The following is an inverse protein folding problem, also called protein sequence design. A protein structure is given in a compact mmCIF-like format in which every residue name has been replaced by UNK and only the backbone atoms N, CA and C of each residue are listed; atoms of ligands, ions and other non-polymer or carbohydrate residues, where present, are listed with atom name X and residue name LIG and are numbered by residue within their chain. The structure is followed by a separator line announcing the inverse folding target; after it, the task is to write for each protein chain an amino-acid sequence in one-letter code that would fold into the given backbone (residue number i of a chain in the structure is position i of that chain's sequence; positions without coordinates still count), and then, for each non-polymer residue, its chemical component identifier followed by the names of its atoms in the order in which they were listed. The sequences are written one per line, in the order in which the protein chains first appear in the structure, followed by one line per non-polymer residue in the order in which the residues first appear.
data_IF_859118550552
#
_entry.id   IF_859118550552
#
_cell.length_a   1.000
_cell.length_b   1.000
_cell.length_c   1.000
_cell.angle_alpha   90.00
_cell.angle_beta   90.00
_cell.angle_gamma   90.00
#
_symmetry.space_group_name_H-M   'P 1'
#
loop_
_entity.id
_entity.type
_entity.pdbx_description
1 polymer ?
#
# COMPACT_ATOMS: atom_id res chain seq x y z
N UNK A 1 -1.12 10.70 14.30
CA UNK A 1 -1.87 9.70 14.95
C UNK A 1 -1.66 8.35 14.85
N UNK A 2 -2.19 7.51 15.75
CA UNK A 2 -2.28 5.64 14.81
C UNK A 2 -3.07 5.17 14.78
N UNK A 3 -2.66 4.56 14.15
CA UNK A 3 -3.86 3.14 13.59
C UNK A 3 -3.67 1.67 14.42
N UNK A 4 -5.15 1.59 14.87
CA UNK A 4 -5.33 0.00 15.53
C UNK A 4 -5.75 -0.84 14.49
N UNK A 5 -4.98 -2.08 14.34
CA UNK A 5 -4.94 -3.11 13.01
C UNK A 5 -5.39 -4.46 13.61
N UNK A 6 -6.01 -4.51 14.29
CA UNK A 6 -7.27 -5.54 14.76
C UNK A 6 -7.87 -6.01 13.63
N UNK A 7 -7.25 -7.64 13.37
CA UNK A 7 -8.01 -8.51 12.45
C UNK A 7 -9.63 -9.09 13.39
N UNK A 8 -10.41 -9.79 12.99
CA UNK A 8 -11.62 -10.74 13.49
C UNK A 8 -10.91 -12.12 12.86
N UNK A 9 -11.74 -12.82 13.97
CA UNK A 9 -12.24 -14.28 13.90
C UNK A 9 -13.05 -14.61 12.90
N UNK A 10 -13.23 -15.98 12.47
CA UNK A 10 -14.34 -16.64 11.30
C UNK A 10 -15.84 -16.30 12.00
N UNK A 11 -15.72 -16.01 13.61
CA UNK A 11 -16.83 -15.52 14.27
C UNK A 11 -17.67 -14.14 14.58
N UNK A 12 -16.57 -13.36 13.77
CA UNK A 12 -16.66 -12.46 13.61
C UNK A 12 -16.17 -11.39 14.96
N UNK A 13 -15.81 -11.80 15.76
CA UNK A 13 -15.17 -11.13 16.98
C UNK A 13 -13.82 -11.03 17.17
N UNK A 14 -13.33 -9.38 17.84
CA UNK A 14 -11.72 -9.33 17.52
C UNK A 14 -10.87 -10.46 17.37
N UNK A 15 -9.99 -10.63 17.19
CA UNK A 15 -9.02 -11.78 17.26
C UNK A 15 -8.20 -11.10 18.03
N UNK A 16 -7.20 -11.89 18.65
CA UNK A 16 -6.07 -11.83 19.68
C UNK A 16 -4.87 -12.05 18.91
N UNK A 17 -4.97 -12.59 17.85
CA UNK A 17 -3.57 -12.50 16.90
C UNK A 17 -3.44 -11.07 15.72
N UNK A 18 -2.19 -10.64 15.71
CA UNK A 18 -1.65 -9.62 14.90
C UNK A 18 -2.72 -9.80 13.58
N UNK A 19 -2.90 -8.79 13.02
CA UNK A 19 -3.32 -8.92 11.90
C UNK A 19 -2.26 -9.15 10.41
N UNK A 20 -2.81 -10.14 9.28
CA UNK A 20 -2.23 -10.02 8.05
C UNK A 20 -2.15 -8.61 7.19
N UNK A 21 -1.11 -8.91 6.54
CA UNK A 21 -1.66 -7.51 5.53
C UNK A 21 -2.70 -7.89 4.41
N UNK A 22 -3.26 -8.71 4.04
CA UNK A 22 -4.45 -9.56 3.17
C UNK A 22 -6.02 -8.46 4.51
N UNK A 23 -5.88 -8.90 5.42
CA UNK A 23 -6.84 -8.51 6.16
C UNK A 23 -7.13 -6.91 6.72
N UNK A 24 -5.74 -6.64 7.21
CA UNK A 24 -5.33 -4.79 7.17
C UNK A 24 -5.59 -4.22 6.08
N UNK A 25 -5.11 -4.55 4.92
CA UNK A 25 -5.36 -4.00 3.39
C UNK A 25 -7.27 -3.68 2.93
N UNK A 26 -7.68 -5.00 3.67
CA UNK A 26 -8.98 -5.24 3.51
C UNK A 26 -9.65 -4.44 4.21
N UNK A 27 -9.25 -4.34 5.39
CA UNK A 27 -10.01 -2.79 6.47
C UNK A 27 -9.92 -1.86 5.96
N UNK A 28 -8.59 -1.55 5.29
CA UNK A 28 -8.49 0.20 4.80
C UNK A 28 -8.64 0.33 3.79
N UNK A 29 -9.34 -0.50 2.69
CA UNK A 29 -9.64 -0.41 1.61
C UNK A 29 -11.20 -0.98 1.31
N UNK A 30 -12.17 -0.64 2.49
CA UNK A 30 -13.43 -1.12 2.46
C UNK A 30 -14.31 -0.92 3.59
N UNK A 31 -13.32 -0.34 4.34
CA UNK A 31 -14.13 -0.16 5.87
C UNK A 31 -14.68 -1.42 6.90
N UNK A 32 -14.29 -2.21 6.38
CA UNK A 32 -14.75 -3.77 7.32
C UNK A 32 -13.52 -4.21 7.61
N UNK A 33 -13.71 -4.73 8.61
CA UNK A 33 -13.06 -6.13 9.48
C UNK A 33 -13.05 -7.00 8.70
N UNK A 34 -11.99 -8.10 8.48
CA UNK A 34 -12.14 -9.56 7.89
C UNK A 34 -11.34 -10.54 8.66
N UNK A 35 -10.72 -11.61 8.22
CA UNK A 35 -9.94 -12.98 8.97
C UNK A 35 -8.87 -12.92 7.92
N UNK A 36 -7.94 -13.10 9.01
CA UNK A 36 -6.04 -13.28 8.26
C UNK A 36 -6.00 -13.73 6.66
N UNK A 37 -5.80 -13.96 5.71
CA UNK A 37 -5.69 -14.45 4.69
C UNK A 37 -6.78 -13.78 3.99
N UNK A 38 -7.65 -13.58 4.11
CA UNK A 38 -9.18 -12.82 3.20
C UNK A 38 -8.68 -11.75 2.70
N UNK A 39 -9.34 -11.61 1.28
CA UNK A 39 -8.99 -10.08 0.47
C UNK A 39 -9.82 -9.86 -0.32
N UNK A 40 -10.38 -8.57 0.12
CA UNK A 40 -11.45 -8.01 -0.01
C UNK A 40 -13.05 -8.60 -0.01
N UNK A 41 -12.82 -9.28 1.41
CA UNK A 41 -13.90 -10.45 1.34
C UNK A 41 -14.74 -10.49 2.94
N UNK A 42 -15.93 -10.67 3.01
CA UNK A 42 -15.89 -11.27 4.59
C UNK A 42 -15.67 -12.56 4.55
N UNK A 43 -15.98 -12.99 6.29
CA UNK A 43 -16.01 -14.20 6.51
C UNK A 43 -17.05 -15.47 5.76
N UNK A 44 -18.22 -14.91 5.73
CA UNK A 44 -19.12 -15.67 4.85
C UNK A 44 -18.72 -15.70 3.23
N UNK A 45 -17.99 -14.95 3.04
CA UNK A 45 -18.22 -14.96 1.18
C UNK A 45 -18.34 -13.52 0.44
N UNK A 46 -19.12 -12.36 1.08
CA UNK A 46 -19.21 -11.43 0.58
C UNK A 46 -18.55 -10.74 0.13
N UNK A 47 -18.23 -10.51 -1.08
CA UNK A 47 -17.68 -9.31 -1.76
C UNK A 47 -17.81 -8.19 -1.35
N UNK A 48 -16.55 -6.81 -1.29
CA UNK A 48 -16.52 -5.75 -0.05
C UNK A 48 -16.33 -4.77 -1.27
N UNK A 49 -17.17 -3.86 -1.18
CA UNK A 49 -16.45 -2.84 -2.06
C UNK A 49 -15.24 -1.70 -1.63
N UNK A 50 -14.68 -1.77 -2.51
CA UNK A 50 -13.25 -0.84 -2.46
C UNK A 50 -13.23 0.10 -2.32
N UNK A 51 -12.47 1.11 -1.74
CA UNK A 51 -12.40 2.69 -2.14
C UNK A 51 -12.26 2.90 -3.82
N UNK A 52 -11.28 1.52 -4.32
CA UNK A 52 -11.14 1.86 -5.82
C UNK A 52 -12.64 1.51 -6.99
N UNK A 53 -13.24 0.49 -6.18
CA UNK A 53 -14.75 0.82 -6.78
C UNK A 53 -15.59 2.24 -6.64
N UNK A 54 -15.17 3.05 -5.43
CA UNK A 54 -16.25 4.22 -5.48
C UNK A 54 -15.53 5.12 -5.92
N UNK A 55 -13.95 5.28 -5.79
CA UNK A 55 -13.46 6.29 -6.98
C UNK A 55 -14.21 5.96 -8.19
N UNK A 56 -13.61 4.75 -8.61
CA UNK A 56 -14.32 4.96 -10.19
C UNK A 56 -16.24 5.17 -10.51
N UNK A 57 -16.91 4.32 -9.81
CA UNK A 57 -18.14 5.05 -9.63
C UNK A 57 -18.33 6.45 -9.89
N UNK A 58 -17.46 7.34 -9.17
CA UNK A 58 -17.26 8.53 -9.33
C UNK A 58 -16.42 9.20 -10.53
N UNK A 59 -16.63 8.53 -11.38
CA UNK A 59 -15.55 9.06 -12.63
C UNK A 59 -14.32 9.00 -12.45
N UNK A 60 -13.33 8.74 -11.42
CA UNK A 60 -11.95 8.91 -11.16
C UNK A 60 -11.12 8.15 -11.43
N UNK A 61 -10.45 8.19 -12.26
CA UNK A 61 -9.00 7.16 -12.56
C UNK A 61 -8.74 7.34 -10.67
N UNK A 62 -8.00 5.18 -10.83
CA UNK A 62 -7.52 4.48 -9.53
C UNK A 62 -5.84 3.93 -10.44
N UNK A 63 -5.14 3.79 -9.41
CA UNK A 63 -4.26 3.24 -9.99
C UNK A 63 -3.50 2.48 -8.25
N UNK A 64 -2.64 1.89 -8.47
CA UNK A 64 -1.87 0.77 -7.44
C UNK A 64 0.04 0.77 -8.06
N UNK A 65 0.49 1.51 -6.96
CA UNK A 65 2.12 1.38 -7.31
C UNK A 65 2.96 0.33 -6.24
N UNK A 66 3.39 -0.94 -6.59
CA UNK A 66 4.60 -1.00 -5.41
C UNK A 66 5.45 -1.77 -5.79
N UNK A 67 6.81 -1.65 -4.94
CA UNK A 67 8.01 -2.23 -4.89
C UNK A 67 8.16 -3.80 -4.73
N UNK A 68 6.71 -4.49 -4.61
CA UNK A 68 6.34 -5.97 -4.48
C UNK A 68 5.80 -6.31 -5.77
N UNK A 69 5.37 -7.67 -5.70
CA UNK A 69 4.25 -7.90 -6.58
C UNK A 69 2.88 -7.38 -6.77
N UNK A 70 2.32 -7.31 -7.92
CA UNK A 70 0.45 -7.01 -7.61
C UNK A 70 -0.12 -8.19 -6.95
N UNK A 71 0.13 -9.19 -6.93
CA UNK A 71 -0.51 -10.70 -6.59
C UNK A 71 -0.22 -10.04 -5.06
N UNK A 72 0.52 -9.27 -4.19
CA UNK A 72 0.65 -9.12 -3.21
C UNK A 72 -0.54 -8.83 -2.48
N UNK A 73 -0.28 -9.18 -1.27
CA UNK A 73 -1.31 -8.76 -0.06
C UNK A 73 -2.34 -7.42 -0.12
N UNK A 74 -1.09 -6.50 -0.28
CA UNK A 74 -1.68 -5.06 0.51
C UNK A 74 -2.40 -4.80 -0.89
N UNK A 75 -1.87 -4.86 -2.62
CA UNK A 75 -2.75 -4.23 -3.48
C UNK A 75 -3.40 -5.05 -4.34
N UNK A 76 -3.43 -6.40 -3.48
CA UNK A 76 -5.19 -7.13 -3.77
C UNK A 76 -5.43 -6.94 -2.62
N UNK A 77 -5.93 -6.23 -1.54
CA UNK A 77 -6.82 -5.79 -0.57
C UNK A 77 -7.57 -4.25 -0.74
N UNK A 78 -6.88 -3.96 -2.46
CA UNK A 78 -7.69 -2.62 -2.70
C UNK A 78 -8.14 -2.51 -4.28
N UNK A 79 -7.86 -4.04 -4.41
CA UNK A 79 -8.38 -4.42 -6.06
C UNK A 79 -8.79 -5.86 -6.31
N UNK A 80 -9.04 -6.84 -5.26
CA UNK A 80 -9.34 -8.48 -5.67
C UNK A 80 -10.23 -8.84 -4.39
N UNK A 81 -10.72 -9.79 -4.73
CA UNK A 81 -11.84 -10.50 -3.48
C UNK A 81 -11.82 -12.07 -4.03
N UNK A 82 -11.05 -12.62 -2.84
CA UNK A 82 -10.69 -14.23 -2.46
C UNK A 82 -10.75 -14.39 -1.35
N UNK A 83 -11.00 -15.51 -0.71
CA UNK A 83 -10.57 -16.20 0.64
C UNK A 83 -9.20 -16.20 0.97
N UNK A 84 -7.98 -15.96 0.04
CA UNK A 84 -6.73 -16.70 0.08
C UNK A 84 -5.76 -15.99 -0.74
N UNK A 85 -4.63 -14.69 0.00
CA UNK A 85 -3.71 -13.85 -0.97
C UNK A 85 -3.06 -14.98 -0.96
N UNK A 86 -2.82 -16.59 -0.68
CA UNK A 86 -2.03 -17.10 -2.15
C UNK A 86 -2.89 -17.80 -3.07
N UNK A 87 -4.09 -17.55 -3.89
CA UNK A 87 -4.80 -17.40 -4.89
C UNK A 87 -4.08 -16.78 -6.28
N UNK A 88 -3.11 -17.02 -6.33
CA UNK A 88 -2.57 -15.71 -6.95
C UNK A 88 -3.08 -15.80 -8.71
N UNK A 89 -3.36 -16.79 -9.33
CA UNK A 89 -4.38 -16.64 -10.55
C UNK A 89 -5.64 -16.02 -10.30
N UNK A 90 -6.25 -16.38 -9.21
CA UNK A 90 -7.78 -15.29 -8.46
C UNK A 90 -7.22 -14.44 -8.44
N UNK A 91 -6.56 -13.99 -7.69
CA UNK A 91 -5.98 -12.38 -7.66
C UNK A 91 -5.88 -11.98 -8.70
N UNK A 92 -5.26 -12.14 -9.66
CA UNK A 92 -4.57 -11.56 -11.17
C UNK A 92 -6.32 -11.52 -11.63
N UNK A 93 -7.09 -12.54 -11.68
CA UNK A 93 -8.36 -12.53 -12.46
C UNK A 93 -9.16 -11.63 -11.95
N UNK A 94 -9.07 -11.08 -10.69
CA UNK A 94 -10.29 -10.16 -10.00
C UNK A 94 -9.49 -8.75 -10.19
N UNK A 95 -7.98 -8.77 -9.80
CA UNK A 95 -7.52 -7.42 -9.44
C UNK A 95 -7.82 -6.88 -11.84
N UNK A 96 -7.88 -8.05 -12.34
CA UNK A 96 -7.58 -7.20 -14.18
C UNK A 96 -9.58 -7.02 -14.15
N UNK A 97 -10.03 -7.00 -13.47
CA UNK A 97 -11.68 -6.80 -13.30
C UNK A 97 -11.81 -6.09 -12.32
N UNK A 98 -11.56 -5.41 -11.83
CA UNK A 98 -11.84 -4.45 -10.86
C UNK A 98 -12.23 -3.01 -11.55
N UNK A 99 -11.96 -2.58 -12.79
CA UNK A 99 -11.83 -1.92 -13.30
C UNK A 99 -10.66 -0.52 -12.84
N UNK A 100 -9.74 -1.22 -12.19
CA UNK A 100 -8.73 0.02 -11.81
C UNK A 100 -7.40 -0.07 -12.82
N UNK A 101 -7.33 1.70 -13.20
CA UNK A 101 -6.95 2.10 -14.47
C UNK A 101 -5.09 1.95 -14.28
N UNK A 102 -4.78 1.85 -13.62
CA UNK A 102 -3.20 1.86 -13.48
C UNK A 102 -3.07 0.26 -12.59
N UNK A 103 -2.03 -0.70 -12.76
CA UNK A 103 -1.64 -1.29 -11.91
C UNK A 103 -0.24 -1.52 -11.91
N UNK A 104 0.78 -1.18 -11.32
CA UNK A 104 2.12 -1.25 -11.29
C UNK A 104 2.70 -1.74 -10.13
N UNK A 105 3.58 -3.13 -10.45
CA UNK A 105 4.37 -3.81 -9.67
C UNK A 105 5.59 -4.34 -10.08
N UNK A 106 6.26 -5.08 -9.17
CA UNK A 106 7.25 -5.99 -9.42
C UNK A 106 7.26 -6.98 -10.65
N UNK A 107 7.99 -7.44 -11.18
CA UNK A 107 7.86 -8.42 -12.44
C UNK A 107 7.27 -9.87 -11.29
N UNK A 108 6.36 -10.43 -11.74
CA UNK A 108 5.40 -11.54 -11.46
C UNK A 108 5.26 -12.89 -12.70
N UNK A 109 6.08 -13.86 -12.16
CA UNK A 109 5.49 -15.19 -13.03
C UNK A 109 4.50 -15.45 -13.58
N UNK A 110 3.31 -15.21 -12.98
CA UNK A 110 2.22 -15.39 -12.75
C UNK A 110 1.51 -14.20 -14.26
N UNK A 111 1.83 -13.05 -13.52
CA UNK A 111 1.39 -11.76 -14.32
C UNK A 111 2.18 -11.94 -16.47
N UNK A 112 3.26 -12.18 -16.10
CA UNK A 112 4.46 -12.75 -17.46
C UNK A 112 3.74 -12.96 -18.31
N UNK A 113 3.60 -14.55 -17.93
CA UNK A 113 2.92 -16.05 -18.39
C UNK A 113 1.30 -15.81 -19.02
N UNK A 114 0.79 -14.81 -18.44
CA UNK A 114 -0.57 -13.86 -19.04
C UNK A 114 -0.91 -12.54 -19.64
N UNK A 115 0.63 -12.31 -19.88
CA UNK A 115 0.24 -10.60 -20.79
C UNK A 115 -0.37 -10.59 -21.58
N UNK A 116 -1.04 -11.81 -22.51
CA UNK A 116 -2.33 -11.74 -23.52
C UNK A 116 -3.54 -11.73 -22.87
N UNK A 117 -3.92 -12.06 -21.60
CA UNK A 117 -5.09 -12.07 -21.25
C UNK A 117 -5.07 -10.75 -20.33
N UNK A 118 -3.89 -10.13 -19.87
CA UNK A 118 -4.01 -8.96 -19.32
C UNK A 118 -4.32 -7.72 -20.67
N UNK A 119 -3.32 -7.96 -21.70
CA UNK A 119 -4.26 -7.14 -22.93
C UNK A 119 -5.45 -7.52 -23.34
N UNK A 120 -5.67 -8.10 -23.30
CA UNK A 120 -6.91 -9.26 -23.47
C UNK A 120 -8.14 -7.86 -22.46
N UNK A 121 -7.63 -7.87 -21.46
CA UNK A 121 -8.83 -6.82 -20.68
C UNK A 121 -8.46 -5.52 -20.77
N UNK A 122 -8.10 -5.27 -21.65
CA UNK A 122 -8.06 -3.57 -22.13
C UNK A 122 -6.99 -2.83 -21.76
N UNK A 123 -5.52 -3.42 -20.97
CA UNK A 123 -4.65 -2.75 -20.23
C UNK A 123 -3.26 -3.15 -21.82
N UNK A 124 -2.60 -1.74 -21.45
CA UNK A 124 -1.65 -1.11 -22.42
C UNK A 124 -0.34 -1.64 -20.98
N UNK A 125 -0.19 -3.29 -21.92
CA UNK A 125 1.19 -4.25 -21.12
C UNK A 125 2.38 -3.85 -21.33
N UNK A 126 3.37 -3.24 -20.45
CA UNK A 126 4.23 -3.08 -20.19
C UNK A 126 4.98 -3.65 -19.52
N UNK A 127 6.20 -4.58 -20.23
CA UNK A 127 7.01 -5.43 -19.80
C UNK A 127 7.84 -4.68 -19.12
N UNK A 128 8.60 -3.55 -19.46
CA UNK A 128 9.78 -2.68 -19.54
C UNK A 128 9.30 -1.36 -18.74
N UNK A 129 9.61 -1.32 -17.65
CA UNK A 129 9.50 0.33 -17.19
C UNK A 129 10.58 1.40 -17.93
N UNK A 130 11.04 1.21 -18.87
CA UNK A 130 11.68 1.74 -19.72
C UNK A 130 10.40 2.61 -20.78
N UNK A 131 9.15 1.85 -21.27
CA UNK A 131 8.90 1.41 -22.42
C UNK A 131 7.05 2.38 -21.81
N UNK A 132 7.64 3.09 -20.00
CA UNK A 132 6.17 3.17 -19.51
C UNK A 132 5.48 4.64 -19.89
N UNK A 133 5.99 5.35 -20.26
CA UNK A 133 5.26 6.76 -21.33
C UNK A 133 4.78 6.41 -22.22
N UNK A 134 4.88 5.50 -22.79
CA UNK A 134 4.52 4.80 -24.39
C UNK A 134 2.51 4.32 -24.08
N UNK A 135 2.62 4.45 -22.67
CA UNK A 135 1.31 3.60 -22.02
C UNK A 135 0.17 5.08 -22.05
N UNK A 136 0.99 6.58 -21.88
CA UNK A 136 -0.06 7.61 -21.17
C UNK A 136 -0.85 7.83 -21.81
N UNK A 137 -1.12 7.51 -23.47
CA UNK A 137 -2.30 7.58 -24.09
C UNK A 137 -3.59 6.69 -23.82
N UNK A 138 -3.02 5.46 -22.84
CA UNK A 138 -3.77 4.29 -22.70
C UNK A 138 -4.85 4.44 -21.43
N UNK A 139 -6.59 4.30 -21.56
CA UNK A 139 -7.30 4.26 -20.18
C UNK A 139 -6.70 3.43 -19.14
N UNK A 140 -6.14 2.42 -19.36
CA UNK A 140 -5.52 1.17 -18.60
C UNK A 140 -4.21 0.97 -18.88
N UNK A 141 -2.95 0.81 -18.04
CA UNK A 141 -1.89 0.38 -17.97
C UNK A 141 -1.34 -0.83 -16.99
N UNK A 142 -0.72 -1.39 -17.53
CA UNK A 142 0.20 -2.57 -16.94
C UNK A 142 1.38 -2.50 -16.75
N UNK A 143 2.00 -1.71 -15.56
CA UNK A 143 3.16 -1.60 -15.89
C UNK A 143 4.16 -3.09 -15.04
N UNK A 144 5.41 -3.56 -15.65
CA UNK A 144 6.02 -4.62 -14.57
C UNK A 144 7.29 -3.38 -14.53
N UNK A 145 7.79 -3.86 -13.25
CA UNK A 145 8.93 -3.37 -12.36
C UNK A 145 10.32 -4.42 -12.98
N UNK A 146 11.60 -3.42 -12.90
CA UNK A 146 12.28 -4.98 -12.38
C UNK A 146 12.22 -5.14 -11.19
N UNK A 147 12.71 -6.56 -10.64
CA UNK A 147 12.65 -7.37 -9.62
C UNK A 147 13.92 -6.56 -8.80
N UNK A 148 13.52 -6.25 -7.37
CA UNK A 148 14.39 -5.55 -6.98
C UNK A 148 15.84 -6.37 -6.50
N UNK A 149 16.73 -5.18 -6.01
CA UNK A 149 18.03 -6.17 -6.44
C UNK A 149 19.09 -6.64 -7.31
N UNK A 150 18.40 -6.28 -8.49
CA UNK A 150 18.94 -6.42 -10.33
C UNK A 150 19.67 -4.65 -10.57
N UNK A 151 20.36 -5.04 -11.81
CA UNK A 151 21.08 -3.98 -12.13
C UNK A 151 20.23 -2.80 -12.22
N UNK A 152 18.93 -2.90 -12.95
CA UNK A 152 17.56 -2.46 -13.39
C UNK A 152 16.57 -1.77 -12.57
N UNK A 153 16.90 -2.16 -11.32
CA UNK A 153 15.80 -1.93 -10.17
C UNK A 153 15.78 -0.16 -10.49
N UNK A 154 14.08 0.09 -10.01
CA UNK A 154 13.99 1.27 -10.28
C UNK A 154 13.24 2.02 -9.43
N UNK A 155 13.66 3.36 -8.98
CA UNK A 155 13.36 4.68 -7.85
C UNK A 155 11.70 3.99 -7.60
N UNK A 156 11.03 3.86 -6.25
CA UNK A 156 9.52 4.02 -5.98
C UNK A 156 9.29 5.30 -6.34
N UNK A 157 10.15 6.37 -6.46
CA UNK A 157 10.04 8.07 -6.26
C UNK A 157 9.80 8.03 -7.66
N UNK A 158 10.68 7.57 -8.97
CA UNK A 158 10.40 7.89 -10.07
C UNK A 158 9.08 7.48 -10.71
N UNK A 159 9.02 6.27 -10.26
CA UNK A 159 7.38 5.01 -10.87
C UNK A 159 6.39 5.82 -9.76
N UNK A 160 6.20 6.49 -9.07
CA UNK A 160 5.06 7.39 -8.35
C UNK A 160 4.66 8.20 -9.27
N UNK A 161 6.15 9.38 -9.35
CA UNK A 161 5.95 10.51 -10.43
C UNK A 161 4.68 10.16 -11.46
N UNK A 162 5.44 9.09 -12.23
CA UNK A 162 5.06 8.68 -13.62
C UNK A 162 3.87 8.56 -13.64
N UNK A 163 3.15 7.60 -12.35
CA UNK A 163 2.09 7.03 -11.94
C UNK A 163 0.91 8.33 -11.83
N UNK A 164 1.35 9.08 -10.85
CA UNK A 164 0.69 10.85 -10.92
C UNK A 164 0.42 11.39 -11.86
N UNK A 165 1.20 11.48 -12.75
CA UNK A 165 1.28 12.06 -14.35
C UNK A 165 0.27 11.40 -15.26
N UNK A 166 0.21 9.71 -14.54
CA UNK A 166 -0.77 9.24 -15.74
C UNK A 166 -2.30 10.03 -15.68
N UNK A 167 -2.23 9.52 -13.86
CA UNK A 167 -3.55 9.22 -13.13
C UNK A 167 -4.04 10.68 -13.27
N UNK A 168 -2.99 11.93 -13.10
CA UNK A 168 -4.04 13.32 -12.80
C UNK A 168 -4.38 13.68 -14.25
N UNK A 169 -4.27 13.04 -15.98
CA UNK A 169 -4.38 13.67 -16.86
C UNK A 169 -6.35 12.92 -16.99
N UNK A 170 -6.92 12.69 -15.56
CA UNK A 170 -8.34 12.32 -15.35
C UNK A 170 -8.46 13.49 -14.81
N UNK A 171 -9.59 14.55 -15.31
CA UNK A 171 -10.33 16.25 -14.97
C UNK A 171 -11.24 15.58 -13.61
N UNK A 172 -11.49 14.82 -13.71
CA UNK A 172 -12.22 14.26 -12.22
C UNK A 172 -11.77 13.99 -10.79
N UNK A 173 -10.00 13.85 -11.20
CA UNK A 173 -9.53 13.13 -10.16
C UNK A 173 -9.36 11.89 -10.11
N UNK A 174 -8.32 11.61 -9.19
CA UNK A 174 -8.00 9.99 -9.03
C UNK A 174 -7.43 9.82 -7.83
N UNK A 175 -7.72 8.29 -7.41
CA UNK A 175 -7.05 7.74 -6.30
C UNK A 175 -5.96 6.71 -6.19
N UNK A 176 -4.79 7.09 -5.58
CA UNK A 176 -3.47 6.43 -5.83
C UNK A 176 -3.04 5.74 -4.70
N UNK A 177 -2.89 4.34 -4.46
CA UNK A 177 -1.98 3.40 -3.59
C UNK A 177 -0.74 3.52 -3.98
N UNK A 178 -0.08 3.71 -3.29
CA UNK A 178 1.93 3.40 -3.68
C UNK A 178 1.88 2.72 -2.21
N UNK A 179 3.01 1.66 -2.29
CA UNK A 179 3.21 0.68 -1.78
C UNK A 179 5.16 0.46 -1.72
N UNK A 180 5.89 0.54 -0.41
CA UNK A 180 6.78 0.30 0.26
C UNK A 180 7.15 -1.24 0.69
N UNK A 181 6.75 -2.38 -0.19
CA UNK A 181 6.31 -3.65 0.92
C UNK A 181 7.35 -4.12 0.86
N UNK A 182 9.02 -3.65 0.58
CA UNK A 182 10.73 -4.45 1.07
C UNK A 182 10.41 -4.19 3.00
N UNK A 183 9.99 -3.27 3.28
CA UNK A 183 10.18 -2.36 5.03
C UNK A 183 9.40 -3.82 5.71
N UNK A 184 8.25 -4.46 5.27
CA UNK A 184 7.59 -5.62 6.44
C UNK A 184 9.04 -6.94 6.34
N UNK A 185 9.05 -7.16 4.61
CA UNK A 185 10.18 -8.12 4.37
C UNK A 185 11.47 -8.67 5.27
N UNK A 186 11.92 -7.16 5.14
CA UNK A 186 13.72 -6.97 5.82
C UNK A 186 13.06 -7.46 7.48
N UNK A 187 11.98 -6.79 7.63
CA UNK A 187 11.51 -6.90 9.22
C UNK A 187 11.33 -8.44 9.93
N UNK A 188 10.41 -9.08 8.81
CA UNK A 188 10.56 -10.63 8.89
C UNK A 188 11.94 -11.34 9.21
N UNK A 189 12.86 -10.78 8.16
CA UNK A 189 13.94 -11.46 8.37
C UNK A 189 15.31 -11.49 9.21
N UNK A 190 14.86 -10.02 10.04
CA UNK A 190 15.66 -9.53 10.61
C UNK A 190 16.43 -8.70 10.33
N UNK A 191 16.76 -8.29 9.16
CA UNK A 191 17.59 -7.30 8.17
C UNK A 191 17.69 -5.78 8.53
N UNK A 192 18.17 -5.43 9.17
CA UNK A 192 17.84 -4.04 10.19
C UNK A 192 18.34 -2.81 8.92
N UNK A 193 19.26 -3.02 8.25
CA UNK A 193 19.82 -2.46 7.23
C UNK A 193 19.11 -2.32 5.87
N UNK A 194 18.50 -3.47 5.23
CA UNK A 194 17.35 -3.61 4.72
C UNK A 194 16.28 -2.71 4.94
N UNK A 195 15.52 -2.95 6.08
CA UNK A 195 14.78 -2.33 6.64
C UNK A 195 15.03 -0.62 6.48
N UNK A 196 16.28 0.16 7.15
CA UNK A 196 16.07 1.12 7.19
C UNK A 196 16.35 1.58 5.48
N UNK A 197 16.98 1.36 4.91
CA UNK A 197 17.20 1.46 3.63
C UNK A 197 15.67 1.56 2.58
N UNK A 198 14.65 0.58 3.22
CA UNK A 198 13.40 0.93 1.98
C UNK A 198 12.43 1.73 2.99
N UNK A 199 12.56 1.73 3.90
CA UNK A 199 12.57 3.25 4.45
C UNK A 199 12.81 4.37 4.13
N UNK A 200 14.10 4.57 3.97
CA UNK A 200 14.28 5.91 3.67
C UNK A 200 14.46 6.02 2.08
N UNK A 201 14.50 5.02 1.17
CA UNK A 201 12.99 5.12 -0.13
C UNK A 201 11.69 5.47 0.16
N UNK A 202 11.08 5.56 1.09
CA UNK A 202 9.78 5.29 1.22
C UNK A 202 9.88 6.92 1.42
N UNK A 203 10.68 7.27 2.36
CA UNK A 203 11.07 9.07 2.72
C UNK A 203 11.22 9.75 0.87
N UNK A 204 12.40 9.54 0.58
CA UNK A 204 12.39 10.09 -1.03
C UNK A 204 11.35 9.94 -1.70
N UNK A 205 10.67 8.64 -1.86
CA UNK A 205 8.91 9.09 -2.92
C UNK A 205 7.87 9.66 -1.84
N UNK A 206 7.84 9.95 -0.39
CA UNK A 206 7.11 11.28 -0.16
C UNK A 206 7.33 12.61 -0.35
N UNK A 207 8.80 12.70 -0.03
CA UNK A 207 9.53 14.04 -0.80
C UNK A 207 9.05 14.21 -2.49
N UNK A 208 9.17 12.86 -3.15
CA UNK A 208 8.98 13.17 -4.86
C UNK A 208 7.48 13.99 -4.62
N UNK A 209 6.39 12.67 -4.24
CA UNK A 209 5.26 13.24 -3.98
C UNK A 209 4.98 14.73 -3.68
N UNK A 210 5.64 15.15 -2.59
CA UNK A 210 4.92 16.59 -2.00
C UNK A 210 5.86 17.29 -3.01
N UNK A 211 6.84 17.38 -3.46
CA UNK A 211 7.16 18.18 -4.73
C UNK A 211 6.55 18.07 -6.03
N UNK A 212 5.75 17.05 -6.55
CA UNK A 212 4.81 17.56 -7.53
C UNK A 212 3.52 17.71 -6.90
N UNK A 213 3.24 17.47 -5.69
CA UNK A 213 2.11 18.37 -5.13
C UNK A 213 2.24 19.61 -5.53
N UNK A 214 3.41 20.35 -4.56
CA UNK A 214 3.72 22.03 -4.53
C UNK A 214 3.02 22.74 -4.24
N UNK A 215 2.11 23.77 -4.69
CA UNK A 215 1.06 24.55 -3.96
C UNK A 215 -0.38 24.15 -4.08
N UNK A 216 -0.71 23.17 -4.70
CA UNK A 216 -2.07 22.12 -4.87
C UNK A 216 -2.41 22.09 -3.81
N UNK A 217 -4.03 22.62 -3.62
CA UNK A 217 -4.96 22.32 -2.63
C UNK A 217 -6.16 21.15 -2.72
N UNK A 218 -6.03 20.78 -3.69
CA UNK A 218 -6.77 19.38 -4.14
C UNK A 218 -6.45 18.36 -4.01
N UNK A 219 -5.47 18.27 -3.37
CA UNK A 219 -5.31 16.75 -3.15
C UNK A 219 -4.42 16.38 -1.86
N UNK A 220 -4.76 14.93 -1.27
CA UNK A 220 -4.57 14.99 0.14
C UNK A 220 -3.65 13.53 -0.11
N UNK A 221 -2.72 13.49 0.93
CA UNK A 221 -1.66 12.74 1.02
C UNK A 221 -1.91 11.57 2.66
N UNK A 222 -1.99 10.25 2.76
CA UNK A 222 -2.10 9.44 3.46
C UNK A 222 -0.94 9.04 3.68
N UNK A 223 -0.25 8.72 4.56
CA UNK A 223 1.02 7.92 4.95
C UNK A 223 0.88 6.98 6.09
N UNK A 224 0.77 6.07 6.13
CA UNK A 224 0.21 4.83 7.13
C UNK A 224 1.47 3.70 7.01
N UNK A 225 1.00 2.24 7.68
CA UNK A 225 1.53 1.21 7.47
C UNK A 225 0.22 0.29 7.68
N UNK A 226 -0.04 -0.77 7.26
CA UNK A 226 -1.09 -1.68 7.42
C UNK A 226 -0.61 -2.27 8.66
N UNK A 227 0.54 -2.93 9.48
CA UNK A 227 0.91 -3.40 10.59
C UNK A 227 2.32 -2.94 11.15
N UNK A 228 2.55 -3.68 12.71
CA UNK A 228 4.01 -3.45 12.33
C UNK A 228 4.77 -4.79 12.43
N UNK A 229 5.93 -5.07 12.09
CA UNK A 229 6.46 -6.19 11.78
C UNK A 229 7.66 -6.68 12.93
N UNK A 230 8.42 -7.86 13.11
CA UNK A 230 9.32 -7.95 13.71
C UNK A 230 9.68 -7.61 15.12
N UNK A 231 8.48 -6.27 16.01
CA UNK A 231 8.62 -5.71 17.03
C UNK A 231 10.03 -5.16 17.20
N UNK A 232 10.09 -4.26 15.80
CA UNK A 232 11.58 -3.35 15.54
C UNK A 232 11.61 -2.48 16.83
N UNK A 233 12.82 -2.62 17.84
CA UNK A 233 13.13 -0.91 18.52
C UNK A 233 14.34 -0.49 17.95
N UNK A 234 14.54 0.90 18.09
CA UNK A 234 15.27 1.77 17.47
C UNK A 234 15.68 2.55 18.47
N UNK A 235 16.81 2.65 18.77
CA UNK A 235 17.72 3.77 19.54
C UNK A 235 19.17 4.67 19.14
N UNK A 236 18.64 5.95 19.25
CA UNK A 236 20.64 6.49 18.88
C UNK A 236 21.36 6.66 20.07
N UNK A 237 21.02 6.08 21.18
CA UNK A 237 21.47 5.36 22.90
C UNK A 237 21.67 4.32 22.68
N UNK A 238 22.72 3.35 23.43
CA UNK A 238 23.16 2.24 23.80
C UNK A 238 22.36 1.33 24.72
N UNK A 239 20.63 1.27 24.24
CA UNK A 239 19.53 0.94 24.80
C UNK A 239 19.58 -0.83 24.59
N UNK A 240 19.68 -1.23 23.31
CA UNK A 240 19.69 -2.40 22.41
C UNK A 240 20.61 -3.04 22.36
N UNK A 241 20.43 -4.24 22.64
CA UNK A 241 22.24 -5.28 22.38
C UNK A 241 23.11 -5.04 20.72
N UNK A 242 22.09 -5.06 19.87
CA UNK A 242 22.98 -4.80 18.72
C UNK A 242 22.63 -3.49 17.65
N UNK A 243 23.61 -3.14 17.22
CA UNK A 243 24.51 -1.80 16.59
C UNK A 243 24.78 -1.92 15.70
N UNK A 244 24.66 -0.74 14.74
CA UNK A 244 24.87 -0.33 13.13
C UNK A 244 24.94 0.85 12.74
N UNK A 245 25.94 1.18 12.17
CA UNK A 245 26.73 2.07 11.68
C UNK A 245 25.49 2.88 10.51
N UNK A 246 24.82 3.38 10.46
CA UNK A 246 23.66 3.94 9.13
C UNK A 246 24.20 5.67 8.96
N UNK A 247 24.32 6.16 7.34
CA UNK A 247 24.45 6.76 6.83
C UNK A 247 22.78 7.86 6.01
N UNK A 248 22.60 8.59 6.52
CA UNK A 248 21.18 9.08 6.24
C UNK A 248 21.77 10.81 6.09
N UNK A 249 20.78 11.13 4.51
CA UNK A 249 21.51 12.65 4.07
C UNK A 249 23.13 13.68 4.54
N UNK A 250 24.19 11.98 4.39
CA UNK A 250 25.28 12.43 4.79
C UNK A 250 25.77 12.55 6.01
N UNK A 251 24.90 12.25 7.19
CA UNK A 251 25.14 12.32 8.13
C UNK A 251 25.53 10.97 8.86
N UNK A 252 26.51 10.47 9.31
CA UNK A 252 26.61 9.17 9.67
C UNK A 252 25.92 9.23 11.35
N UNK A 253 24.89 7.90 11.39
CA UNK A 253 24.92 7.82 13.02
C UNK A 253 24.90 6.39 13.10
N UNK A 254 25.17 5.78 14.97
CA UNK A 254 25.24 4.47 15.28
C UNK A 254 23.72 4.73 15.95
N UNK A 255 23.31 3.70 15.37
CA UNK A 255 21.58 3.09 16.03
C UNK A 255 21.81 1.29 16.39
N UNK A 256 21.44 1.64 17.71
CA UNK A 256 20.95 0.53 18.79
C UNK A 256 19.51 -0.28 17.81
N UNK A 257 19.59 -1.34 18.30
CA UNK A 257 18.23 -2.07 17.75
C UNK A 257 17.66 -3.15 18.35
N UNK A 258 16.88 -3.75 18.30
CA UNK A 258 16.38 -5.10 18.67
C UNK A 258 15.35 -5.46 17.95
N UNK A 259 15.11 -6.95 17.35
CA UNK A 259 13.64 -7.36 16.99
C UNK A 259 13.47 -7.93 18.42
N UNK A 260 12.22 -8.16 18.71
CA UNK A 260 11.66 -8.68 19.67
C UNK A 260 10.23 -10.03 19.11
N UNK A 261 9.94 -9.86 17.82
CA UNK A 261 9.17 -10.93 17.63
C UNK A 261 9.42 -11.20 16.41
N UNK A 262 9.28 -12.41 15.69
CA UNK A 262 9.43 -13.10 14.60
C UNK A 262 8.35 -12.58 13.53
N UNK A 263 7.36 -12.14 13.65
CA UNK A 263 6.13 -11.81 12.71
C UNK A 263 5.90 -10.31 13.22
N UNK A 264 4.43 -10.28 12.91
CA UNK A 264 3.42 -8.96 13.04
C UNK A 264 3.42 -8.82 14.58
N UNK A 265 3.21 -7.80 15.07
CA UNK A 265 2.88 -7.39 16.50
C UNK A 265 1.78 -6.59 16.46
N UNK A 266 0.77 -6.24 17.41
CA UNK A 266 -0.52 -5.75 17.39
C UNK A 266 -0.35 -4.20 17.95
N UNK A 267 1.17 -3.95 17.77
CA UNK A 267 1.57 -2.34 17.83
C UNK A 267 0.67 -1.74 16.80
N UNK A 268 0.36 -0.48 17.69
CA UNK A 268 -0.49 0.90 17.06
C UNK A 268 0.73 1.38 15.89
N UNK A 269 0.42 1.60 14.16
CA UNK A 269 1.07 2.12 13.58
C UNK A 269 0.77 3.70 13.09
N UNK A 270 2.05 4.62 13.01
CA UNK A 270 1.77 5.86 12.61
C UNK A 270 0.61 6.13 11.25
N UNK A 271 -0.02 7.46 11.49
CA UNK A 271 -1.13 7.67 10.39
C UNK A 271 -0.45 9.18 10.40
N UNK A 272 0.19 9.81 9.35
CA UNK A 272 0.40 10.93 9.07
C UNK A 272 -0.67 11.58 7.35
N UNK A 273 -0.90 12.89 7.81
CA UNK A 273 -1.85 13.70 6.89
C UNK A 273 -1.45 14.68 6.09
N UNK A 274 -1.29 14.87 5.09
CA UNK A 274 -1.12 16.13 4.27
C UNK A 274 -2.32 16.46 3.85
N UNK A 275 -2.55 17.79 3.67
CA UNK A 275 -3.85 18.54 3.21
C UNK A 275 -4.92 18.91 3.97
N UNK A 276 -6.33 19.21 3.77
CA UNK A 276 -7.41 19.60 4.23
C UNK A 276 -8.39 18.13 4.76
N UNK A 277 -8.37 17.61 6.52
CA UNK A 277 -8.97 16.67 6.47
C UNK A 277 -10.33 17.04 7.22
N UNK A 278 -11.03 16.41 6.70
CA UNK A 278 -12.42 16.30 7.51
C UNK A 278 -12.07 15.98 8.78
N UNK A 279 -12.83 16.78 10.13
CA UNK A 279 -13.06 16.60 11.20
C UNK A 279 -13.50 14.85 11.43
N UNK A 280 -12.93 14.06 12.01
CA UNK A 280 -13.49 12.58 12.62
C UNK A 280 -13.43 12.48 13.94
N UNK A 281 -12.61 13.47 14.71
CA UNK A 281 -12.65 13.07 16.26
C UNK A 281 -13.77 12.22 16.75
N UNK A 282 -14.87 12.90 16.42
CA UNK A 282 -16.16 12.85 17.27
C UNK A 282 -16.78 11.61 16.53
N UNK A 283 -15.84 10.76 15.48
CA UNK A 283 -16.81 9.25 15.02
C UNK A 283 -16.24 8.31 16.32
N UNK A 284 -17.26 7.16 16.06
CA UNK A 284 -16.50 5.98 17.05
C UNK A 284 -15.43 4.98 16.51
N UNK A 285 -14.81 5.58 15.62
CA UNK A 285 -13.88 4.90 14.44
C UNK A 285 -12.38 5.34 15.30
N UNK A 286 -12.51 6.70 15.72
CA UNK A 286 -11.64 7.68 16.55
C UNK A 286 -11.26 7.40 18.13
N UNK A 287 -10.47 7.25 19.10
CA UNK A 287 -10.16 7.18 20.57
C UNK A 287 -8.91 7.61 20.92
N UNK A 288 -9.10 8.89 21.51
CA UNK A 288 -7.65 9.25 22.08
C UNK A 288 -6.11 9.68 21.21
N UNK A 289 -5.92 9.57 20.22
CA UNK A 289 -5.23 9.58 18.78
C UNK A 289 -4.98 8.72 18.08
N UNK A 290 -6.30 7.33 18.77
CA UNK A 290 -6.02 5.67 17.90
C UNK A 290 -7.22 6.10 17.12
N UNK A 291 -6.51 5.97 15.60
CA UNK A 291 -7.98 5.67 14.42
C UNK A 291 -7.72 3.88 14.24
N UNK A 292 -9.01 3.88 14.28
CA UNK A 292 -9.39 1.76 13.54
C UNK A 292 -8.87 1.75 12.45
N UNK A 293 -8.00 0.96 11.83
CA UNK A 293 -7.68 0.90 10.91
C UNK A 293 -9.27 0.97 9.37
N UNK A 294 -10.03 0.35 9.51
CA UNK A 294 -11.18 0.57 9.32
C UNK A 294 -11.99 2.34 8.55
N UNK A 295 -11.19 2.98 9.44
CA UNK A 295 -11.54 4.83 9.39
C UNK A 295 -10.49 5.04 8.18
N UNK A 296 -9.77 4.50 7.78
CA UNK A 296 -9.09 4.99 6.96
C UNK A 296 -9.51 4.87 6.10
N UNK A 297 -10.46 3.76 5.50
CA UNK A 297 -11.82 3.75 4.40
C UNK A 297 -12.28 5.04 4.78
N UNK A 298 -13.12 5.30 5.06
CA UNK A 298 -13.96 6.39 5.89
C UNK A 298 -13.98 8.10 5.48
N UNK A 299 -12.32 8.15 5.96
CA UNK A 299 -11.63 8.87 6.08
C UNK A 299 -11.25 9.49 4.33
N UNK A 300 -10.68 8.28 3.14
CA UNK A 300 -11.05 8.55 2.27
C UNK A 300 -11.73 8.44 1.19
N UNK A 301 -13.32 8.00 1.88
CA UNK A 301 -14.74 8.35 1.40
C UNK A 301 -15.20 9.86 1.64
N UNK A 302 -15.01 10.39 2.44
CA UNK A 302 -15.57 11.46 3.15
C UNK A 302 -14.79 12.58 2.18
N UNK A 303 -13.43 12.93 2.12
CA UNK A 303 -12.46 13.23 1.33
C UNK A 303 -13.28 13.37 -0.16
N UNK A 304 -13.42 11.83 -0.56
CA UNK A 304 -14.05 11.94 -2.64
C UNK A 304 -15.36 12.80 -2.20
N UNK A 305 -15.65 12.99 -0.68
CA UNK A 305 -17.37 13.22 -1.12
C UNK A 305 -16.92 15.13 -1.29
N UNK A 306 -16.41 15.47 -0.60
CA UNK A 306 -15.93 17.05 -0.18
C UNK A 306 -15.95 17.94 -1.50
N UNK A 307 -16.71 17.71 -2.61
CA UNK A 307 -16.50 18.51 -3.80
C UNK A 307 -17.54 19.44 -3.83
#
# INVERSE_FOLDING_TARGET
MSIDTAPITYSGQLSTEATDSAASATAMATGHLTVNKYVGMLPDGTELETIMDVANGLGKATGIVTTDTLLGATPSGFSAHTRSRTAEKVLMESQLNSGVNLLCGTQDSVCTANAKNIQDKGYAYCESYADVAGTFSSDKAYWQLPLAGTDAEVDLADVSIDALNYLSQDEDGFVLMIEQGHVDKYCHNHEFLGAIQSVSNLNSTVEAVMNWLGDRTDTIVLITADHETGGLQVSDQPEYPNEEKVTVDGVSKTLYYIFNAGAHTSTNVGLFIHGITPDFTDSDLYNEGVLKNTGIFYLMLDLLNMR
#
